data_IF_306874007927
#
_entry.id   IF_306874007927
#
_cell.length_a   1.000
_cell.length_b   1.000
_cell.length_c   1.000
_cell.angle_alpha   90.00
_cell.angle_beta   90.00
_cell.angle_gamma   90.00
#
_symmetry.space_group_name_H-M   'P 1'
#
loop_
_entity.id
_entity.type
_entity.pdbx_description
1 polymer ?
#
# COMPACT_ATOMS: atom_id res chain seq x y z
N UNK A 1 -15.04 17.65 -24.35
CA UNK A 1 -15.27 18.33 -23.53
C UNK A 1 -14.69 17.62 -22.40
N UNK A 2 -13.33 17.82 -21.61
CA UNK A 2 -12.97 17.44 -20.91
C UNK A 2 -13.50 17.11 -19.65
N UNK A 3 -14.07 16.01 -18.85
CA UNK A 3 -14.64 15.89 -17.59
C UNK A 3 -13.46 16.31 -16.33
N UNK A 4 -13.97 17.40 -16.19
CA UNK A 4 -13.19 18.17 -15.06
C UNK A 4 -13.09 17.30 -13.99
N UNK A 5 -12.08 16.06 -13.53
CA UNK A 5 -12.13 15.35 -12.35
C UNK A 5 -12.25 16.30 -10.96
N UNK A 6 -12.98 15.74 -10.21
CA UNK A 6 -12.77 16.86 -8.57
C UNK A 6 -11.44 16.61 -8.30
N UNK A 7 -11.12 18.03 -7.66
CA UNK A 7 -10.17 18.56 -6.73
C UNK A 7 -9.09 17.39 -5.63
N UNK A 8 -10.17 16.16 -5.45
CA UNK A 8 -9.87 15.09 -4.51
C UNK A 8 -9.37 13.93 -5.61
N UNK A 9 -10.13 13.86 -6.52
CA UNK A 9 -9.51 12.69 -7.61
C UNK A 9 -8.40 13.27 -7.39
N UNK A 10 -8.10 13.98 -8.15
CA UNK A 10 -6.87 14.85 -8.33
C UNK A 10 -5.61 14.61 -6.96
N UNK A 11 -6.23 14.79 -5.75
CA UNK A 11 -5.13 14.66 -4.57
C UNK A 11 -5.08 13.31 -4.20
N UNK A 12 -5.77 12.56 -4.83
CA UNK A 12 -5.57 10.92 -4.04
C UNK A 12 -4.62 10.53 -5.79
N UNK A 13 -4.83 10.92 -6.92
CA UNK A 13 -3.84 10.58 -8.20
C UNK A 13 -2.65 11.39 -8.33
N UNK A 14 -2.18 12.37 -7.30
CA UNK A 14 -1.18 13.28 -7.25
C UNK A 14 -0.55 12.98 -5.98
N UNK A 15 -0.97 12.38 -4.66
CA UNK A 15 -0.96 11.53 -3.65
C UNK A 15 -0.37 10.13 -3.84
N UNK A 16 -0.87 9.34 -5.14
CA UNK A 16 -0.03 8.27 -5.61
C UNK A 16 0.91 8.34 -6.31
N UNK A 17 1.15 9.83 -6.99
CA UNK A 17 1.94 9.72 -7.57
C UNK A 17 3.45 10.66 -6.75
N UNK A 18 2.75 11.05 -5.84
CA UNK A 18 3.88 11.94 -4.62
C UNK A 18 4.41 10.54 -3.99
N UNK A 19 4.41 9.15 -3.77
CA UNK A 19 5.04 7.94 -3.29
C UNK A 19 6.28 7.96 -4.12
N UNK A 20 6.86 8.48 -4.87
CA UNK A 20 7.87 8.36 -5.83
C UNK A 20 8.95 8.43 -4.58
N UNK A 21 9.88 7.73 -4.96
CA UNK A 21 11.32 7.14 -3.83
C UNK A 21 11.88 6.81 -5.17
N UNK A 22 12.94 7.67 -5.11
CA UNK A 22 14.10 7.65 -6.00
C UNK A 22 15.56 6.79 -5.55
N UNK A 23 15.90 6.75 -4.27
CA UNK A 23 16.96 6.11 -3.51
C UNK A 23 16.24 4.80 -2.55
N UNK A 24 17.17 4.11 -2.11
CA UNK A 24 16.96 2.94 -1.16
C UNK A 24 16.86 3.67 -0.23
N UNK A 25 15.95 3.48 1.10
CA UNK A 25 15.64 3.63 2.35
C UNK A 25 15.32 5.05 2.25
N UNK A 26 14.74 5.57 1.58
CA UNK A 26 14.04 6.86 1.62
C UNK A 26 13.04 6.55 1.88
N UNK A 27 12.12 5.76 1.62
CA UNK A 27 10.64 5.41 1.93
C UNK A 27 10.49 4.10 2.39
N UNK A 28 10.05 4.11 3.79
CA UNK A 28 9.70 2.34 3.89
C UNK A 28 8.38 2.48 4.51
N UNK A 29 7.42 1.83 4.30
CA UNK A 29 6.38 1.68 4.73
C UNK A 29 6.74 -0.06 5.72
N UNK A 30 5.44 0.21 6.40
CA UNK A 30 4.91 -0.61 7.96
C UNK A 30 3.71 -1.08 7.78
N UNK A 31 3.32 -2.41 7.53
CA UNK A 31 2.45 -2.96 7.66
C UNK A 31 2.23 -3.95 8.47
N UNK A 32 0.41 -4.67 9.02
CA UNK A 32 0.37 -5.30 10.17
C UNK A 32 -0.73 -6.21 9.60
N UNK A 33 -0.07 -7.82 8.84
CA UNK A 33 -0.68 -9.03 8.63
C UNK A 33 -1.23 -9.63 9.50
N UNK A 34 -2.55 -9.59 10.32
CA UNK A 34 -2.91 -10.61 10.86
C UNK A 34 -4.48 -10.42 11.82
N UNK A 35 -4.90 -11.45 12.34
CA UNK A 35 -4.25 -12.39 12.93
C UNK A 35 -3.78 -13.67 12.00
N UNK A 36 -3.05 -14.45 12.46
CA UNK A 36 -2.80 -15.60 11.46
C UNK A 36 -3.21 -17.07 12.20
N UNK A 37 -3.61 -17.92 11.46
CA UNK A 37 -4.19 -19.14 12.30
C UNK A 37 -3.45 -19.25 13.07
N UNK A 38 -3.66 -19.82 14.17
CA UNK A 38 -3.16 -20.17 14.96
C UNK A 38 -1.82 -21.47 14.95
N UNK A 39 -0.80 -21.17 15.74
CA UNK A 39 0.10 -22.12 15.65
C UNK A 39 -0.37 -23.72 16.44
N UNK A 40 0.46 -24.77 16.09
CA UNK A 40 0.00 -25.90 16.77
C UNK A 40 0.49 -25.24 18.57
N UNK A 41 1.06 -24.73 18.60
CA UNK A 41 1.30 -24.38 20.19
C UNK A 41 0.08 -23.40 20.57
N UNK A 42 -0.77 -22.82 20.10
CA UNK A 42 -1.68 -21.98 20.41
C UNK A 42 -1.75 -20.65 20.36
N UNK A 43 -0.24 -19.92 19.65
CA UNK A 43 -0.27 -18.65 19.38
C UNK A 43 -0.98 -18.17 18.49
N UNK A 44 -1.22 -16.92 18.43
CA UNK A 44 -1.58 -15.52 17.58
C UNK A 44 -0.57 -14.96 17.24
N UNK A 45 0.06 -14.69 15.90
CA UNK A 45 0.69 -13.56 15.51
C UNK A 45 0.33 -12.87 14.33
N UNK A 46 0.94 -12.02 14.99
CA UNK A 46 0.61 -10.30 13.70
C UNK A 46 2.18 -10.62 12.84
N UNK A 47 1.82 -10.61 11.71
CA UNK A 47 3.30 -10.30 11.08
C UNK A 47 3.24 -8.99 10.71
N UNK A 48 4.73 -8.29 11.48
CA UNK A 48 4.70 -6.50 10.65
C UNK A 48 5.98 -6.79 9.35
N UNK A 49 5.29 -6.39 8.80
CA UNK A 49 5.95 -6.54 7.26
C UNK A 49 6.64 -4.57 7.03
N UNK A 50 7.55 -4.99 6.75
CA UNK A 50 8.12 -3.41 6.72
C UNK A 50 9.36 -3.73 5.58
N UNK A 51 8.68 -2.33 4.13
CA UNK A 51 8.98 -2.78 3.21
C UNK A 51 9.82 -1.57 2.78
N UNK A 52 10.89 -1.57 1.74
CA UNK A 52 11.39 -0.24 0.99
C UNK A 52 10.43 -0.08 -0.21
N UNK A 53 10.50 0.93 -0.17
CA UNK A 53 9.41 1.74 -1.85
C UNK A 53 10.20 1.02 -2.75
N UNK A 54 11.76 1.49 -2.91
CA UNK A 54 12.23 1.46 -3.83
C UNK A 54 12.63 0.41 -4.39
N UNK A 55 13.39 -0.43 -3.63
CA UNK A 55 13.84 -1.96 -4.17
C UNK A 55 13.04 -2.96 -4.18
N UNK A 56 12.08 -2.30 -2.94
CA UNK A 56 10.49 -3.43 -2.61
C UNK A 56 10.76 -4.61 -1.84
N UNK A 57 12.67 -3.92 -1.01
CA UNK A 57 12.69 -5.07 -0.04
C UNK A 57 12.09 -5.36 1.12
N UNK A 58 11.62 -6.77 1.65
CA UNK A 58 10.81 -6.77 2.19
C UNK A 58 11.66 -7.17 3.78
N UNK A 59 11.50 -6.92 5.17
CA UNK A 59 11.39 -7.42 6.08
C UNK A 59 9.84 -7.88 7.02
N UNK A 60 10.49 -9.09 7.66
CA UNK A 60 9.03 -9.87 8.21
C UNK A 60 9.18 -10.02 9.83
N UNK A 61 8.11 -9.51 10.22
CA UNK A 61 8.50 -9.72 12.06
C UNK A 61 7.62 -10.25 12.58
N UNK A 62 7.61 -11.78 13.49
CA UNK A 62 6.59 -12.07 14.26
C UNK A 62 6.32 -11.28 15.41
N UNK A 63 5.20 -10.87 15.82
CA UNK A 63 4.63 -10.43 16.44
C UNK A 63 3.51 -10.64 17.39
N UNK A 64 3.44 -11.20 18.72
CA UNK A 64 2.58 -11.56 19.41
C UNK A 64 0.89 -10.49 20.06
N UNK A 65 1.02 -9.71 19.91
CA UNK A 65 0.12 -8.38 19.55
C UNK A 65 0.42 -7.31 18.98
N UNK A 66 -0.50 -6.59 18.89
CA UNK A 66 -0.64 -5.33 18.23
C UNK A 66 -0.10 -4.19 19.45
N UNK A 67 -0.06 -4.20 20.46
CA UNK A 67 0.09 -3.59 21.31
C UNK A 67 1.81 -3.37 21.64
N UNK A 68 1.99 -2.35 22.11
CA UNK A 68 3.50 -1.43 22.35
C UNK A 68 3.48 -1.95 23.73
N UNK A 69 4.84 -2.39 24.41
CA UNK A 69 6.26 -2.02 23.45
C UNK A 69 7.09 -3.72 23.70
N UNK A 70 5.90 -4.63 22.16
CA UNK A 70 7.04 -5.64 22.25
C UNK A 70 8.48 -5.23 21.28
N UNK A 71 9.27 -5.27 21.60
CA UNK A 71 10.66 -5.31 20.63
C UNK A 71 10.71 -6.28 19.98
N UNK A 72 10.28 -6.27 18.57
CA UNK A 72 10.30 -7.30 17.40
C UNK A 72 10.99 -8.52 17.56
N UNK A 73 11.33 -9.72 17.33
CA UNK A 73 12.25 -10.42 17.41
C UNK A 73 12.38 -10.44 15.75
N UNK A 74 13.92 -9.74 15.31
CA UNK A 74 14.27 -10.78 14.11
C UNK A 74 14.07 -12.25 13.74
N UNK A 75 13.42 -12.60 12.74
CA UNK A 75 13.88 -14.19 12.53
C UNK A 75 14.71 -14.18 12.17
N UNK A 76 15.75 -15.20 12.54
CA UNK A 76 16.54 -15.59 12.41
C UNK A 76 17.55 -15.37 10.79
N UNK A 77 18.59 -15.34 10.55
CA UNK A 77 18.86 -15.17 8.86
C UNK A 77 18.79 -16.94 8.71
N UNK A 78 19.01 -17.73 9.47
CA UNK A 78 18.31 -19.62 9.02
C UNK A 78 16.92 -19.16 8.97
N UNK A 79 15.97 -18.52 8.94
CA UNK A 79 14.83 -18.74 9.18
C UNK A 79 13.95 -17.42 8.07
N UNK A 80 14.95 -16.80 7.08
CA UNK A 80 15.02 -16.81 5.99
C UNK A 80 13.37 -17.49 5.43
N UNK A 81 12.70 -17.54 5.41
CA UNK A 81 11.16 -18.01 5.26
C UNK A 81 11.00 -18.12 3.56
N UNK A 82 10.91 -19.35 3.16
CA UNK A 82 10.86 -19.55 2.24
C UNK A 82 10.63 -18.96 1.27
N UNK A 83 9.37 -18.03 1.68
CA UNK A 83 8.08 -16.93 1.17
C UNK A 83 9.06 -15.74 0.78
N UNK A 84 9.96 -15.02 1.84
CA UNK A 84 10.58 -14.39 1.90
C UNK A 84 11.89 -14.30 0.44
N UNK A 85 12.62 -15.53 0.70
CA UNK A 85 13.45 -15.45 -0.42
C UNK A 85 12.69 -15.56 -2.18
N UNK A 86 11.59 -16.45 -1.99
CA UNK A 86 11.13 -16.14 -3.65
C UNK A 86 11.06 -15.19 -3.36
N UNK A 87 9.93 -13.88 -2.47
CA UNK A 87 9.85 -12.59 -3.08
C UNK A 87 10.54 -12.24 -3.76
N UNK A 88 12.23 -11.80 -2.67
CA UNK A 88 13.52 -10.88 -2.89
C UNK A 88 13.92 -11.05 -4.21
N UNK A 89 13.69 -12.67 -4.69
CA UNK A 89 14.44 -13.84 -6.17
C UNK A 89 13.48 -13.01 -7.29
N UNK A 90 12.11 -13.16 -7.22
CA UNK A 90 11.64 -12.45 -8.02
C UNK A 90 11.16 -11.40 -8.24
N UNK A 91 11.19 -11.04 -9.88
CA UNK A 91 11.22 -10.05 -10.75
C UNK A 91 9.78 -8.93 -9.76
N UNK A 92 9.71 -8.16 -9.79
CA UNK A 92 8.51 -7.32 -9.31
C UNK A 92 8.19 -6.42 -10.24
N UNK A 93 6.80 -6.22 -10.89
CA UNK A 93 6.50 -5.86 -12.03
C UNK A 93 6.19 -4.23 -12.24
N UNK A 94 6.27 -3.33 -10.99
CA UNK A 94 6.63 -1.96 -11.00
C UNK A 94 8.08 -1.90 -11.37
N UNK A 95 9.26 -2.47 -10.76
CA UNK A 95 10.33 -2.18 -11.06
C UNK A 95 10.76 -2.99 -12.72
N UNK A 96 10.40 -3.99 -12.82
CA UNK A 96 11.14 -5.07 -13.38
C UNK A 96 12.53 -5.46 -13.18
N UNK A 97 13.13 -5.52 -12.09
CA UNK A 97 13.87 -6.28 -11.17
C UNK A 97 13.49 -7.04 -10.18
N UNK A 98 14.34 -7.81 -9.65
CA UNK A 98 13.91 -8.86 -8.24
C UNK A 98 14.90 -7.34 -7.12
N UNK A 99 13.75 -7.70 -5.98
CA UNK A 99 14.31 -6.88 -5.09
C UNK A 99 15.94 -7.05 -4.22
N UNK A 100 16.30 -8.25 -4.71
CA UNK A 100 17.62 -8.21 -4.33
C UNK A 100 18.96 -7.85 -5.55
N UNK A 101 18.32 -7.65 -6.65
CA UNK A 101 19.02 -7.01 -7.51
C UNK A 101 19.15 -5.47 -7.71
N UNK A 102 18.24 -4.81 -7.09
CA UNK A 102 17.67 -3.63 -6.62
C UNK A 102 18.98 -3.12 -5.33
N UNK A 103 19.11 -3.99 -4.66
CA UNK A 103 19.26 -3.74 -3.53
C UNK A 103 20.99 -4.47 -3.25
N UNK A 104 21.37 -5.51 -3.57
CA UNK A 104 22.68 -5.84 -3.86
C UNK A 104 23.09 -5.76 -5.53
N UNK A 105 22.67 -5.31 -6.43
CA UNK A 105 23.09 -5.41 -7.70
C UNK A 105 23.31 -6.74 -7.90
N UNK A 106 22.66 -7.90 -7.82
CA UNK A 106 23.16 -9.33 -7.82
C UNK A 106 21.71 -10.49 -7.14
N UNK A 107 21.51 -11.72 -8.07
CA UNK A 107 20.53 -12.31 -7.90
C UNK A 107 21.01 -12.87 -6.19
N UNK A 108 19.96 -13.37 -5.74
CA UNK A 108 20.04 -14.31 -4.65
C UNK A 108 21.05 -15.22 -4.89
N UNK A 109 21.88 -16.13 -4.21
CA UNK A 109 22.09 -17.77 -4.31
C UNK A 109 20.83 -18.65 -3.66
N UNK A 110 20.70 -19.15 -4.88
CA UNK A 110 19.04 -20.30 -4.51
C UNK A 110 19.79 -21.35 -3.69
N UNK A 111 18.97 -22.38 -3.70
CA UNK A 111 19.42 -23.89 -3.08
C UNK A 111 19.71 -24.61 -4.35
N UNK A 112 19.16 -24.58 -5.19
CA UNK A 112 19.98 -25.20 -6.93
C UNK A 112 20.80 -24.44 -7.13
N UNK A 113 21.20 -23.17 -7.11
CA UNK A 113 22.71 -22.50 -7.26
C UNK A 113 23.70 -23.05 -6.53
N UNK A 114 23.58 -23.46 -5.52
CA UNK A 114 24.65 -24.07 -4.40
C UNK A 114 24.70 -25.26 -5.39
N UNK A 115 23.65 -26.56 -5.55
CA UNK A 115 23.89 -27.43 -5.53
C UNK A 115 24.39 -28.14 -7.27
N UNK A 116 24.03 -26.93 -8.16
CA UNK A 116 24.83 -26.46 -9.55
C UNK A 116 25.86 -26.07 -9.50
N UNK A 117 26.39 -25.30 -9.04
CA UNK A 117 27.16 -24.37 -9.24
C UNK A 117 26.50 -22.81 -9.99
N UNK A 118 27.25 -21.48 -10.02
CA UNK A 118 27.33 -20.88 -10.77
C UNK A 118 28.66 -20.52 -11.59
N UNK A 119 28.73 -20.19 -12.72
CA UNK A 119 30.43 -19.53 -13.09
C UNK A 119 31.19 -18.49 -12.51
N UNK A 120 32.13 -19.05 -12.04
CA UNK A 120 32.47 -17.44 -11.09
C UNK A 120 32.81 -16.13 -11.95
N UNK A 121 31.98 -15.51 -11.34
CA UNK A 121 32.21 -14.16 -11.48
C UNK A 121 32.97 -13.71 -10.31
N UNK A 122 34.43 -13.70 -10.64
CA UNK A 122 35.27 -13.31 -10.13
C UNK A 122 36.21 -12.36 -10.69
N UNK A 123 35.86 -10.84 -10.39
CA UNK A 123 36.66 -10.26 -11.15
C UNK A 123 37.98 -9.97 -10.91
N UNK A 124 38.79 -9.25 -11.51
CA UNK A 124 40.17 -9.57 -11.75
C UNK A 124 41.22 -8.91 -10.51
N UNK A 125 40.35 -7.95 -9.68
CA UNK A 125 40.88 -7.14 -8.75
C UNK A 125 39.91 -6.64 -8.02
N UNK A 126 39.66 -6.15 -6.27
CA UNK A 126 38.49 -5.89 -5.58
C UNK A 126 38.20 -4.09 -6.33
N UNK A 127 39.08 -3.66 -7.04
CA UNK A 127 38.57 -2.32 -7.55
C UNK A 127 37.81 -2.31 -8.48
N UNK A 128 38.24 -3.17 -9.48
CA UNK A 128 37.48 -3.63 -10.54
C UNK A 128 35.88 -4.20 -10.03
N UNK A 129 35.85 -5.01 -9.23
CA UNK A 129 34.48 -5.58 -8.42
C UNK A 129 33.69 -3.93 -7.99
N UNK A 130 34.11 -3.14 -7.24
CA UNK A 130 33.70 -2.20 -6.83
C UNK A 130 33.02 -1.51 -7.84
N UNK A 131 33.94 -1.13 -8.94
CA UNK A 131 33.32 0.08 -10.21
C UNK A 131 32.36 -1.00 -11.06
N UNK A 132 32.47 -2.13 -10.71
CA UNK A 132 31.81 -3.05 -11.78
C UNK A 132 29.87 -2.80 -11.25
N UNK A 133 30.37 -2.89 -9.61
CA UNK A 133 29.19 -2.66 -8.75
C UNK A 133 28.75 -1.48 -8.35
N UNK A 134 29.68 -0.19 -8.67
CA UNK A 134 28.96 0.54 -8.52
C UNK A 134 27.77 1.07 -9.98
N UNK A 135 28.28 0.87 -10.92
CA UNK A 135 28.16 0.89 -12.11
C UNK A 135 26.54 0.10 -12.97
N UNK A 136 26.76 -1.25 -12.36
CA UNK A 136 25.16 -2.14 -12.05
C UNK A 136 24.25 -1.09 -11.38
N UNK A 137 24.59 -0.65 -10.29
CA UNK A 137 23.51 0.09 -9.31
C UNK A 137 23.10 0.94 -10.06
N UNK A 138 24.01 2.16 -10.53
CA UNK A 138 23.21 3.28 -11.33
C UNK A 138 22.51 2.74 -12.03
N UNK A 139 22.81 1.63 -13.52
CA UNK A 139 22.00 1.11 -14.67
C UNK A 139 20.59 0.66 -14.19
N UNK A 140 21.12 -0.37 -13.18
CA UNK A 140 19.75 -0.89 -12.19
C UNK A 140 19.17 0.10 -11.92
N UNK A 141 19.30 1.02 -11.09
CA UNK A 141 18.32 2.29 -10.51
C UNK A 141 17.55 3.16 -11.43
N UNK A 142 18.69 3.84 -12.38
CA UNK A 142 17.88 4.36 -13.55
C UNK A 142 16.58 4.06 -13.91
N UNK A 143 16.87 2.39 -14.48
CA UNK A 143 16.05 1.76 -15.57
C UNK A 143 14.97 1.90 -14.63
N UNK A 144 14.71 1.25 -13.19
CA UNK A 144 13.76 1.31 -12.47
C UNK A 144 13.15 2.73 -11.94
N UNK A 145 13.90 3.66 -11.97
CA UNK A 145 13.26 4.79 -11.75
C UNK A 145 12.52 5.22 -12.87
N UNK A 146 12.84 5.31 -14.26
CA UNK A 146 12.07 5.29 -15.44
C UNK A 146 10.76 4.64 -15.54
N UNK A 147 10.97 3.23 -14.97
CA UNK A 147 9.60 2.28 -15.61
C UNK A 147 8.57 2.88 -14.07
N UNK A 148 9.05 2.98 -12.83
CA UNK A 148 8.34 3.51 -12.11
C UNK A 148 7.68 4.91 -12.14
N UNK A 149 8.25 6.01 -13.02
CA UNK A 149 7.39 6.85 -13.07
C UNK A 149 6.28 6.70 -14.42
N UNK A 150 6.92 5.61 -15.47
CA UNK A 150 6.19 5.46 -16.72
C UNK A 150 4.87 4.69 -15.70
N UNK A 151 4.70 3.68 -14.56
CA UNK A 151 3.98 2.73 -13.91
C UNK A 151 3.32 4.01 -13.45
N UNK A 152 3.89 5.01 -12.50
CA UNK A 152 2.99 5.57 -11.59
C UNK A 152 1.78 6.46 -12.60
N UNK A 153 2.26 7.39 -14.16
CA UNK A 153 1.81 8.00 -14.82
C UNK A 153 0.34 7.05 -14.99
N UNK A 154 0.45 5.98 -15.38
CA UNK A 154 -0.25 4.92 -15.77
C UNK A 154 -1.61 4.93 -15.06
N UNK A 155 -0.51 4.63 -13.86
CA UNK A 155 -1.65 4.51 -12.49
C UNK A 155 -2.77 5.45 -12.37
N UNK A 156 -2.02 6.75 -12.20
CA UNK A 156 -2.99 8.01 -12.21
C UNK A 156 -3.74 8.11 -13.44
N UNK A 157 -3.37 8.03 -14.74
CA UNK A 157 -4.49 8.39 -15.93
C UNK A 157 -5.55 7.43 -15.46
N UNK A 158 -5.47 5.96 -15.29
CA UNK A 158 -6.41 4.73 -15.15
C UNK A 158 -7.33 5.32 -14.20
N UNK A 159 -6.68 6.08 -12.91
CA UNK A 159 -7.75 6.24 -11.35
C UNK A 159 -8.84 7.68 -12.09
N UNK A 160 -7.65 8.63 -12.62
CA UNK A 160 -8.58 9.64 -12.93
C UNK A 160 -9.52 9.16 -14.28
N UNK A 161 -8.88 8.46 -15.23
CA UNK A 161 -10.24 8.03 -16.40
C UNK A 161 -11.73 7.17 -15.02
N UNK A 162 -11.68 6.66 -14.21
CA UNK A 162 -12.53 5.86 -13.29
C UNK A 162 -12.98 6.95 -12.84
N UNK A 163 -12.26 7.87 -12.29
CA UNK A 163 -12.93 8.57 -10.91
C UNK A 163 -14.14 9.72 -12.07
N UNK A 164 -15.28 9.11 -12.06
CA UNK A 164 -16.93 9.47 -12.28
C UNK A 164 -17.46 9.86 -10.60
N UNK A 165 -17.05 11.05 -9.99
CA UNK A 165 -17.77 10.98 -9.05
C UNK A 165 -18.84 12.37 -8.99
N UNK A 166 -20.15 11.82 -8.48
CA UNK A 166 -20.51 13.24 -7.96
C UNK A 166 -20.23 14.19 -7.73
N UNK A 167 -20.38 16.06 -7.88
CA UNK A 167 -20.20 17.18 -7.13
C UNK A 167 -21.11 16.94 -5.67
N UNK A 168 -20.69 16.68 -4.82
CA UNK A 168 -22.11 16.99 -3.85
C UNK A 168 -21.46 18.70 -3.18
N UNK A 169 -22.41 19.19 -2.50
CA UNK A 169 -22.59 20.82 -2.35
C UNK A 169 -22.87 20.54 -0.86
N UNK A 170 -22.37 21.83 0.00
CA UNK A 170 -22.68 21.78 1.72
C UNK A 170 -24.05 22.00 1.04
N UNK A 171 -24.96 21.48 2.51
CA UNK A 171 -26.36 21.64 2.29
C UNK A 171 -26.68 20.22 1.81
N UNK A 172 -26.54 19.47 1.02
CA UNK A 172 -27.02 18.35 0.03
C UNK A 172 -27.36 17.09 1.93
N UNK A 173 -27.95 16.43 0.80
CA UNK A 173 -28.70 15.50 1.61
C UNK A 173 -27.82 14.00 0.85
N UNK A 174 -27.12 13.35 1.72
CA UNK A 174 -26.48 12.06 1.73
C UNK A 174 -26.82 10.77 2.47
N UNK A 175 -26.65 9.91 1.57
CA UNK A 175 -26.77 8.49 2.54
C UNK A 175 -24.96 8.31 2.99
N UNK A 176 -24.83 7.53 4.55
CA UNK A 176 -23.84 7.49 4.63
C UNK A 176 -23.49 6.11 4.73
N UNK A 177 -22.73 5.47 4.40
CA UNK A 177 -22.55 3.85 4.85
C UNK A 177 -21.53 3.68 6.56
N UNK A 178 -21.84 2.93 6.86
CA UNK A 178 -21.84 2.61 8.00
C UNK A 178 -21.45 1.44 8.43
N UNK A 179 -20.24 0.31 8.51
CA UNK A 179 -20.06 -0.86 8.40
C UNK A 179 -20.31 -1.56 9.81
N UNK A 180 -20.34 -0.81 11.10
CA UNK A 180 -20.30 -0.97 12.56
C UNK A 180 -21.93 -1.93 12.31
N UNK A 181 -21.78 -3.18 12.90
CA UNK A 181 -22.61 -3.70 13.48
C UNK A 181 -23.15 -3.50 14.72
N UNK A 182 -24.34 -3.47 14.58
CA UNK A 182 -25.25 -3.89 15.46
C UNK A 182 -25.43 -4.86 16.45
N UNK A 183 -24.72 -5.13 17.90
CA UNK A 183 -24.82 -6.31 18.48
C UNK A 183 -26.72 -6.61 18.34
N UNK A 184 -26.89 -7.48 18.44
CA UNK A 184 -28.15 -8.27 18.59
C UNK A 184 -28.69 -8.39 17.42
N UNK A 185 -28.46 -7.60 16.64
CA UNK A 185 -29.35 -7.90 15.08
C UNK A 185 -28.87 -8.91 14.34
N UNK A 186 -29.42 -10.06 13.46
CA UNK A 186 -28.88 -10.71 12.58
C UNK A 186 -27.76 -9.93 11.20
N UNK A 187 -26.76 -10.22 11.22
CA UNK A 187 -26.00 -9.55 9.91
C UNK A 187 -26.43 -9.74 8.93
N UNK A 188 -27.17 -10.15 8.56
CA UNK A 188 -27.84 -10.27 7.20
C UNK A 188 -28.90 -9.79 6.65
N UNK A 189 -29.34 -9.45 8.02
CA UNK A 189 -30.47 -8.50 7.45
C UNK A 189 -30.12 -7.24 7.83
N UNK A 190 -29.21 -6.39 8.22
CA UNK A 190 -28.90 -5.16 8.25
C UNK A 190 -28.49 -4.21 7.48
N UNK A 191 -29.30 -3.62 7.09
CA UNK A 191 -28.78 -1.84 5.89
C UNK A 191 -27.64 -0.98 6.83
N UNK A 192 -26.44 -1.10 5.72
CA UNK A 192 -25.62 -0.41 6.28
C UNK A 192 -25.07 0.78 6.07
N UNK A 193 -26.33 1.39 5.21
CA UNK A 193 -26.53 2.50 4.93
C UNK A 193 -27.42 3.39 5.82
N UNK A 194 -26.70 4.74 6.44
CA UNK A 194 -27.40 4.92 7.40
C UNK A 194 -27.97 6.27 6.68
N UNK A 195 -28.62 7.13 6.99
CA UNK A 195 -29.22 8.46 6.63
C UNK A 195 -30.83 8.60 6.78
N UNK A 196 -31.30 10.20 6.28
CA UNK A 196 -30.37 11.16 5.59
C UNK A 196 -29.41 11.78 6.22
N UNK A 197 -28.04 12.25 5.83
CA UNK A 197 -27.48 13.28 6.73
C UNK A 197 -26.61 14.26 5.33
N UNK A 198 -26.95 15.49 6.41
CA UNK A 198 -26.52 17.17 5.73
C UNK A 198 -25.07 17.08 5.20
N UNK A 199 -24.78 17.69 4.29
CA UNK A 199 -23.37 17.74 4.25
C UNK A 199 -23.02 19.35 5.23
N UNK A 200 -22.21 18.97 5.97
CA UNK A 200 -21.81 20.70 6.82
C UNK A 200 -20.80 21.43 5.96
N UNK A 201 -19.17 20.81 6.03
CA UNK A 201 -18.71 21.37 5.19
C UNK A 201 -18.02 20.19 4.43
N UNK A 202 -17.17 20.76 3.17
CA UNK A 202 -16.62 19.90 1.96
C UNK A 202 -14.91 20.61 2.77
N UNK A 203 -14.51 19.77 3.38
CA UNK A 203 -12.81 19.71 3.74
C UNK A 203 -11.69 19.83 2.45
N UNK A 204 -12.03 18.77 1.86
CA UNK A 204 -11.05 18.27 0.52
C UNK A 204 -12.32 17.66 -0.11
N UNK A 205 -12.16 17.20 -1.21
CA UNK A 205 -12.90 16.72 -1.94
C UNK A 205 -12.84 14.83 -1.92
N UNK A 206 -11.98 14.77 -1.20
CA UNK A 206 -11.97 13.46 -0.62
C UNK A 206 -12.62 13.11 0.78
N UNK A 207 -12.66 14.17 1.72
CA UNK A 207 -13.01 14.14 3.23
C UNK A 207 -13.77 15.19 3.40
N UNK A 208 -15.47 14.69 4.10
CA UNK A 208 -16.49 15.34 3.78
C UNK A 208 -17.01 15.66 5.23
N UNK A 209 -17.35 16.80 5.71
CA UNK A 209 -17.93 16.62 7.48
C UNK A 209 -19.51 16.46 7.06
N UNK A 210 -20.02 15.53 7.38
CA UNK A 210 -21.71 15.32 7.56
C UNK A 210 -22.22 14.92 8.77
N UNK A 211 -23.50 15.58 9.18
CA UNK A 211 -23.92 15.76 10.24
C UNK A 211 -25.97 14.90 10.11
N UNK A 212 -26.49 14.37 11.02
CA UNK A 212 -27.86 13.81 11.03
C UNK A 212 -28.78 14.21 11.27
N UNK A 213 -28.90 15.00 12.29
CA UNK A 213 -29.65 16.19 12.77
C UNK A 213 -29.00 17.37 13.63
N UNK A 214 -29.39 18.38 13.42
CA UNK A 214 -28.74 19.24 14.55
C UNK A 214 -28.04 19.13 15.57
N UNK A 215 -28.72 18.16 16.57
CA UNK A 215 -28.78 17.76 18.00
C UNK A 215 -27.52 16.71 17.98
N UNK A 216 -26.85 16.45 16.94
CA UNK A 216 -25.54 15.26 16.38
C UNK A 216 -24.43 15.66 15.92
N UNK A 217 -23.53 15.10 16.88
CA UNK A 217 -22.31 15.48 16.39
C UNK A 217 -21.64 15.05 15.02
N UNK A 218 -21.12 16.29 14.71
CA UNK A 218 -20.63 15.98 13.13
C UNK A 218 -19.82 14.79 13.14
N UNK A 219 -19.76 14.34 11.57
CA UNK A 219 -18.84 13.07 11.80
C UNK A 219 -17.59 13.45 9.86
N UNK A 220 -16.42 13.25 10.05
CA UNK A 220 -15.57 13.31 8.99
C UNK A 220 -15.44 12.12 8.30
N UNK A 221 -15.45 12.45 7.20
CA UNK A 221 -16.18 11.04 6.75
C UNK A 221 -15.50 10.68 4.96
N UNK A 222 -14.97 9.45 4.17
CA UNK A 222 -14.03 9.42 3.33
C UNK A 222 -15.31 9.41 1.79
N UNK A 223 -15.48 10.20 0.68
CA UNK A 223 -16.32 10.72 0.02
C UNK A 223 -17.30 9.25 -0.84
N UNK A 224 -16.44 7.98 -0.75
CA UNK A 224 -16.38 6.71 -1.27
C UNK A 224 -17.64 6.19 -0.24
N UNK A 225 -18.18 6.43 0.94
CA UNK A 225 -18.73 6.03 2.31
C UNK A 225 -19.87 7.19 1.61
N UNK A 226 -20.18 7.76 0.74
CA UNK A 226 -21.61 8.64 0.51
C UNK A 226 -22.03 8.59 -0.69
N UNK A 227 -23.74 8.24 -0.41
CA UNK A 227 -24.25 7.87 -1.54
C UNK A 227 -25.49 9.44 -1.79
N UNK A 228 -25.54 10.42 -2.88
CA UNK A 228 -26.57 10.96 -3.21
C UNK A 228 -28.00 10.41 -2.24
N UNK A 229 -28.91 11.44 -2.05
CA UNK A 229 -30.25 11.14 -1.43
C UNK A 229 -30.82 11.35 -2.66
N UNK A 230 -31.84 10.73 -3.12
CA UNK A 230 -32.62 11.53 -3.94
C UNK A 230 -34.34 11.52 -3.00
N UNK A 231 -34.38 11.67 -2.38
CA UNK A 231 -35.60 11.83 -1.82
C UNK A 231 -36.79 12.81 -2.61
N UNK A 232 -38.12 12.22 -2.62
CA UNK A 232 -39.14 13.46 -2.90
C UNK A 232 -39.53 14.56 -1.84
N UNK A 233 -39.27 15.39 -2.78
CA UNK A 233 -40.03 16.59 -2.09
C UNK A 233 -41.56 16.47 -2.22
N UNK A 234 -42.33 16.12 -1.15
CA UNK A 234 -43.88 16.84 -1.00
C UNK A 234 -43.62 17.56 -0.45
#
# INVERSE_FOLDING_TARGET
MPVQLGRGQRYVAEEAASLQCWSTFERIAFDILGPLPRTASGNKYHLLVVMDYFTKWPEVYPIPDQEAPHQPTRLGPESSSLFLLAYRSAVHETTGYSPSQMLFGRDLRLPCDLLFGRPPDTPSSPEEYVQNLQARFEDVHNLARERINLRTEKMKTRYDTKATGHQFKEGDKVWFYNPTRRKGLSPKLQSHWGGPYTILKIINDVVIRIRKSTNSKPRVVHYDRLAPYYGHNS
#
